data_IF_890396015118
#
_entry.id   IF_890396015118
#
_cell.length_a   1.000
_cell.length_b   1.000
_cell.length_c   1.000
_cell.angle_alpha   90.00
_cell.angle_beta   90.00
_cell.angle_gamma   90.00
#
_symmetry.space_group_name_H-M   'P 1'
#
loop_
_entity.id
_entity.type
_entity.pdbx_description
1 polymer ?
#
# COMPACT_ATOMS: atom_id res chain seq x y z
N UNK A 1 8.31 26.56 -10.39
CA UNK A 1 7.49 26.01 -11.03
C UNK A 1 6.50 25.17 -9.84
N UNK A 2 5.64 25.02 -10.19
CA UNK A 2 4.62 24.33 -9.15
C UNK A 2 4.43 23.22 -9.10
N UNK A 3 4.07 22.55 -7.66
CA UNK A 3 4.01 20.90 -7.29
C UNK A 3 3.62 20.34 -8.46
N UNK A 4 2.30 20.75 -8.46
CA UNK A 4 1.65 19.68 -9.63
C UNK A 4 2.49 19.53 -11.11
N UNK A 5 3.75 20.19 -11.33
CA UNK A 5 4.20 19.92 -13.29
C UNK A 5 5.27 19.14 -12.64
N UNK A 6 6.21 19.06 -11.60
CA UNK A 6 7.29 18.14 -10.88
C UNK A 6 7.28 16.48 -10.81
N UNK A 7 7.85 16.18 -11.21
CA UNK A 7 7.59 14.35 -11.61
C UNK A 7 8.33 14.15 -10.53
N UNK A 8 9.05 14.37 -9.51
CA UNK A 8 9.67 14.06 -8.26
C UNK A 8 8.48 13.06 -7.35
N UNK A 9 7.30 14.01 -7.38
CA UNK A 9 6.31 13.79 -6.78
C UNK A 9 5.53 12.39 -7.46
N UNK A 10 5.44 11.53 -6.43
CA UNK A 10 4.47 10.43 -7.35
C UNK A 10 3.03 10.49 -7.42
N UNK A 11 2.30 11.36 -5.82
CA UNK A 11 1.27 11.00 -5.99
C UNK A 11 0.60 12.09 -4.80
N UNK A 12 -0.37 12.82 -4.87
CA UNK A 12 -1.13 13.36 -3.55
C UNK A 12 -1.89 12.24 -2.61
N UNK A 13 -1.59 12.13 -1.77
CA UNK A 13 -2.69 12.02 -0.40
C UNK A 13 -3.94 12.42 0.06
N UNK A 14 -5.23 12.55 0.30
CA UNK A 14 -6.22 13.38 0.70
C UNK A 14 -5.96 13.39 1.90
N UNK A 15 -5.56 12.54 3.09
CA UNK A 15 -5.90 12.88 4.19
C UNK A 15 -4.63 11.55 5.21
N UNK A 16 -4.11 11.82 6.06
CA UNK A 16 -3.54 10.16 6.67
C UNK A 16 -5.28 9.70 7.71
N UNK A 17 -4.76 8.83 7.64
CA UNK A 17 -5.72 8.01 8.32
C UNK A 17 -7.77 8.95 8.73
N UNK A 18 -7.95 8.61 7.61
CA UNK A 18 -9.43 9.53 7.80
C UNK A 18 -10.33 8.49 8.59
N UNK A 19 -10.78 9.09 9.79
CA UNK A 19 -12.03 8.38 10.24
C UNK A 19 -13.23 9.16 10.76
N UNK A 20 -13.80 9.03 10.37
CA UNK A 20 -15.42 9.13 11.21
C UNK A 20 -16.12 8.78 12.00
N UNK A 21 -16.44 8.52 13.08
CA UNK A 21 -16.46 7.69 13.88
C UNK A 21 -18.19 8.30 14.43
N UNK A 22 -18.55 9.22 14.37
CA UNK A 22 -19.57 10.22 13.81
C UNK A 22 -20.62 9.35 13.19
N UNK A 23 -20.31 8.86 11.79
CA UNK A 23 -21.10 7.93 10.88
C UNK A 23 -20.75 6.89 10.32
N UNK A 24 -20.79 6.03 11.39
CA UNK A 24 -20.61 4.63 10.85
C UNK A 24 -20.88 3.47 9.57
N UNK A 25 -22.19 4.95 8.46
CA UNK A 25 -22.58 4.41 7.70
C UNK A 25 -21.20 4.36 6.50
N UNK A 26 -20.36 4.92 7.05
CA UNK A 26 -19.40 5.83 5.77
C UNK A 26 -19.43 6.98 4.73
N UNK A 27 -20.93 7.07 4.44
CA UNK A 27 -21.15 7.65 3.63
C UNK A 27 -20.86 9.61 3.53
N UNK A 28 -20.28 9.77 5.08
CA UNK A 28 -19.38 11.21 5.28
C UNK A 28 -18.59 11.30 4.70
N UNK A 29 -17.56 9.92 5.09
CA UNK A 29 -16.02 9.68 4.28
C UNK A 29 -15.99 9.23 2.58
N UNK A 30 -16.95 8.82 2.21
CA UNK A 30 -17.18 8.63 1.02
C UNK A 30 -17.73 9.66 0.09
N UNK A 31 -18.46 10.53 0.53
CA UNK A 31 -19.01 12.26 -0.22
C UNK A 31 -17.87 12.87 0.13
N UNK A 32 -17.07 12.90 1.21
CA UNK A 32 -16.13 13.79 1.12
C UNK A 32 -14.68 13.09 0.06
N UNK A 33 -14.27 12.19 0.27
CA UNK A 33 -13.54 11.17 -0.97
C UNK A 33 -13.66 12.07 -1.93
N UNK A 34 -15.05 11.29 -2.86
CA UNK A 34 -15.56 11.85 -4.25
C UNK A 34 -15.60 13.50 -4.39
N UNK A 35 -15.48 14.07 -3.52
CA UNK A 35 -15.44 15.58 -3.75
C UNK A 35 -14.12 16.07 -3.71
N UNK A 36 -13.53 15.51 -3.04
CA UNK A 36 -12.03 16.03 -3.04
C UNK A 36 -10.79 15.63 -3.63
N UNK A 37 -11.38 14.10 -4.19
CA UNK A 37 -10.68 13.86 -5.60
C UNK A 37 -10.72 14.14 -6.64
N UNK A 38 -11.53 14.45 -6.77
CA UNK A 38 -12.66 15.45 -8.21
C UNK A 38 -11.80 16.88 -8.25
N UNK A 39 -11.89 17.36 -6.97
CA UNK A 39 -10.87 18.91 -6.83
C UNK A 39 -9.78 18.22 -7.13
N UNK A 40 -9.18 17.65 -6.52
CA UNK A 40 -7.57 17.60 -6.88
C UNK A 40 -7.26 17.12 -8.03
N UNK A 41 -8.09 16.39 -8.77
CA UNK A 41 -8.00 16.13 -10.21
C UNK A 41 -8.33 17.26 -10.90
N UNK A 42 -9.25 18.11 -10.95
CA UNK A 42 -9.59 19.26 -11.34
C UNK A 42 -8.28 20.32 -11.73
N UNK A 43 -7.56 20.47 -10.81
CA UNK A 43 -5.98 21.01 -10.67
C UNK A 43 -4.50 20.65 -11.08
N UNK A 44 -4.62 19.20 -10.73
CA UNK A 44 -3.72 18.46 -10.97
C UNK A 44 -4.11 16.76 -11.52
N UNK A 45 -3.87 16.79 -13.17
CA UNK A 45 -4.06 15.40 -14.07
C UNK A 45 -2.82 15.43 -14.19
N UNK A 46 -1.74 15.37 -13.75
CA UNK A 46 0.01 14.58 -13.78
C UNK A 46 -0.05 13.35 -13.03
N UNK A 47 -0.40 14.25 -12.21
CA UNK A 47 0.15 13.21 -10.46
C UNK A 47 -1.32 12.34 -9.75
N UNK A 48 -0.46 10.63 -9.51
CA UNK A 48 -1.19 9.95 -8.67
C UNK A 48 -2.13 10.43 -8.06
N UNK A 49 -2.77 10.05 -7.45
CA UNK A 49 -4.02 9.94 -5.95
C UNK A 49 -4.13 9.01 -5.35
N UNK A 50 -3.94 8.73 -4.21
CA UNK A 50 -4.84 8.26 -3.13
C UNK A 50 -5.51 8.94 -1.93
N UNK A 51 -6.22 7.81 -0.61
CA UNK A 51 -6.78 8.54 -0.07
C UNK A 51 -6.79 8.82 1.49
N UNK A 52 -5.47 8.20 1.81
CA UNK A 52 -4.56 7.84 2.75
C UNK A 52 -5.61 7.11 3.68
N UNK A 53 -5.98 5.90 3.46
CA UNK A 53 -6.95 4.52 4.19
C UNK A 53 -5.99 4.29 5.05
N UNK A 54 -6.32 3.62 6.37
CA UNK A 54 -5.73 2.15 6.82
C UNK A 54 -6.06 0.75 6.36
N UNK A 55 -7.07 0.95 5.94
CA UNK A 55 -7.94 0.05 5.03
C UNK A 55 -8.99 -1.15 5.82
N UNK A 56 -9.70 -0.17 6.56
CA UNK A 56 -11.18 -0.89 7.01
C UNK A 56 -11.78 -1.21 6.41
N UNK A 57 -12.74 -1.83 6.44
CA UNK A 57 -13.93 -2.23 5.95
C UNK A 57 -15.17 -2.27 5.72
N UNK A 58 -16.17 -1.03 5.08
CA UNK A 58 -17.25 -0.74 5.77
C UNK A 58 -18.51 -2.03 5.18
N UNK A 59 -19.84 -1.33 5.35
CA UNK A 59 -20.65 -1.94 4.31
C UNK A 59 -20.91 -2.23 3.08
N UNK A 60 -20.27 -1.61 2.53
CA UNK A 60 -20.31 -2.35 0.80
C UNK A 60 -19.57 -3.98 0.70
N UNK A 61 -18.96 -4.53 2.13
CA UNK A 61 -18.16 -5.48 2.39
C UNK A 61 -18.62 -6.39 3.50
N UNK A 62 -19.43 -6.40 3.69
CA UNK A 62 -20.08 -6.82 5.28
C UNK A 62 -19.65 -8.23 5.64
N UNK A 63 -19.76 -9.26 4.65
CA UNK A 63 -18.36 -10.39 5.11
C UNK A 63 -16.72 -10.33 5.46
N UNK A 64 -16.40 -9.05 4.65
CA UNK A 64 -14.98 -8.49 5.03
C UNK A 64 -14.60 -7.92 6.13
N UNK A 65 -15.79 -7.44 7.10
CA UNK A 65 -16.13 -6.53 8.44
C UNK A 65 -15.15 -7.61 9.42
N UNK A 66 -15.50 -8.86 9.09
CA UNK A 66 -14.81 -10.10 10.33
C UNK A 66 -13.29 -9.47 10.59
N UNK A 67 -12.22 -9.15 9.34
CA UNK A 67 -11.12 -9.11 9.07
C UNK A 67 -10.87 -7.75 10.19
N UNK A 68 -11.52 -6.47 10.10
CA UNK A 68 -11.39 -5.49 10.97
C UNK A 68 -11.16 -5.80 12.30
N UNK A 69 -10.19 -5.29 12.84
CA UNK A 69 -9.91 -5.34 14.33
C UNK A 69 -10.84 -4.92 15.31
N UNK A 70 -12.10 -4.93 15.27
CA UNK A 70 -12.94 -4.99 16.06
C UNK A 70 -13.60 -3.24 16.44
N UNK A 71 -13.28 -2.80 15.23
CA UNK A 71 -14.31 -1.28 16.01
C UNK A 71 -14.30 -0.95 13.90
N UNK A 72 -15.06 -0.19 14.26
CA UNK A 72 -15.88 0.73 12.41
C UNK A 72 -15.37 2.15 13.29
N UNK A 73 -14.71 2.45 12.09
CA UNK A 73 -14.24 3.91 11.88
C UNK A 73 -14.38 5.08 11.31
N UNK A 74 -15.57 4.24 9.90
CA UNK A 74 -16.68 5.16 9.66
C UNK A 74 -15.93 4.95 7.86
N UNK A 75 -14.73 4.92 7.40
CA UNK A 75 -14.24 4.36 5.94
C UNK A 75 -14.74 2.84 5.55
N UNK A 76 -14.75 2.88 4.56
CA UNK A 76 -14.60 1.99 3.50
C UNK A 76 -13.67 1.34 2.49
N UNK A 77 -13.40 0.37 2.70
CA UNK A 77 -11.72 0.26 1.93
C UNK A 77 -11.85 -0.20 0.21
N UNK A 78 -13.18 -0.52 -0.02
CA UNK A 78 -14.01 -1.17 -1.28
C UNK A 78 -14.71 -0.21 -1.98
N UNK A 79 -15.49 1.16 -1.07
CA UNK A 79 -16.54 1.83 -2.05
C UNK A 79 -15.17 3.12 -2.05
N UNK A 80 -14.70 3.66 -0.84
CA UNK A 80 -13.97 4.67 -1.13
C UNK A 80 -12.74 4.05 -2.19
N UNK A 81 -12.34 3.36 -2.07
CA UNK A 81 -11.23 3.02 -3.53
C UNK A 81 -11.65 2.82 -4.62
N UNK A 82 -13.45 2.57 -5.28
CA UNK A 82 -14.16 2.55 -5.90
C UNK A 82 -14.44 3.92 -6.95
N UNK A 83 -13.66 5.23 -6.21
CA UNK A 83 -14.48 6.39 -6.78
C UNK A 83 -13.17 6.70 -8.13
N UNK A 84 -13.30 7.15 -9.11
CA UNK A 84 -12.76 7.58 -10.44
C UNK A 84 -11.51 8.18 -9.97
N UNK A 85 -11.52 9.23 -9.20
CA UNK A 85 -10.37 9.97 -8.85
C UNK A 85 -9.11 9.30 -7.85
N UNK A 86 -9.29 8.16 -7.47
CA UNK A 86 -8.67 7.77 -6.68
C UNK A 86 -7.33 6.78 -7.49
N UNK A 87 -6.28 6.64 -7.85
CA UNK A 87 -5.77 5.83 -9.01
C UNK A 87 -4.84 4.49 -8.04
N UNK A 88 -4.83 4.39 -6.77
CA UNK A 88 -3.98 3.46 -5.90
C UNK A 88 -4.67 2.97 -4.59
N UNK A 89 -4.79 2.35 -3.72
CA UNK A 89 -5.27 1.75 -2.17
C UNK A 89 -4.51 1.73 -1.71
N UNK A 90 -4.09 2.12 -0.29
CA UNK A 90 -3.43 2.04 0.71
C UNK A 90 -4.05 1.38 1.39
N UNK A 91 -3.42 0.62 2.47
CA UNK A 91 -3.38 -0.11 3.30
C UNK A 91 -2.53 0.28 4.80
N UNK A 92 -2.70 0.26 5.81
CA UNK A 92 -1.92 0.49 7.07
C UNK A 92 -2.15 -1.41 8.07
N UNK A 93 -0.60 -1.27 8.62
CA UNK A 93 -0.89 -2.16 9.63
C UNK A 93 -0.04 -1.74 10.72
N UNK A 94 -0.95 -1.75 11.99
CA UNK A 94 -0.49 -2.08 13.56
C UNK A 94 -1.16 -3.00 14.08
N UNK A 95 -0.98 -4.32 13.97
CA UNK A 95 -1.09 -5.15 14.97
C UNK A 95 -0.98 -5.16 16.73
N UNK A 96 -0.15 -4.52 16.97
CA UNK A 96 0.64 -4.03 18.12
C UNK A 96 -0.33 -3.18 19.20
N UNK A 97 -0.93 -1.88 17.90
CA UNK A 97 -1.36 -0.97 18.26
C UNK A 97 -2.86 -1.61 18.50
N UNK A 98 -3.74 -2.60 17.42
CA UNK A 98 -5.06 -2.45 17.28
C UNK A 98 -5.51 -3.57 18.45
N UNK A 99 -4.09 -4.55 18.53
CA UNK A 99 -4.66 -5.93 19.01
C UNK A 99 -4.05 -6.43 20.18
N UNK A 100 -3.54 -5.07 20.86
CA UNK A 100 -2.59 -4.59 22.09
C UNK A 100 -2.83 -5.88 23.14
N UNK A 101 -4.30 -5.99 23.18
CA UNK A 101 -4.70 -7.37 24.21
C UNK A 101 -4.29 -8.63 23.56
N UNK A 102 -3.53 -8.84 22.43
CA UNK A 102 -3.80 -10.31 22.01
C UNK A 102 -2.53 -10.71 21.97
N UNK A 103 -1.82 -11.83 21.96
CA UNK A 103 -0.71 -12.96 21.82
C UNK A 103 -0.32 -12.26 20.53
N UNK A 104 1.05 -12.54 20.58
CA UNK A 104 2.12 -12.11 19.08
C UNK A 104 1.72 -13.05 18.06
N UNK A 105 0.99 -14.34 18.34
CA UNK A 105 0.92 -14.83 17.31
C UNK A 105 -0.68 -14.76 16.63
N UNK A 106 -1.27 -14.56 17.30
CA UNK A 106 -2.75 -13.89 16.93
C UNK A 106 -2.59 -12.48 15.84
N UNK A 107 -1.72 -11.66 16.56
CA UNK A 107 -1.05 -10.42 15.92
C UNK A 107 -0.45 -10.57 14.93
N UNK A 108 0.49 -12.06 14.34
CA UNK A 108 1.02 -11.98 13.35
C UNK A 108 0.29 -12.58 12.63
N UNK A 109 -0.67 -13.55 12.78
CA UNK A 109 -1.60 -14.29 11.90
C UNK A 109 -2.69 -12.86 11.30
N UNK A 110 -2.95 -12.23 12.48
CA UNK A 110 -3.83 -11.23 11.64
C UNK A 110 -3.40 -10.20 10.38
N UNK A 111 -2.06 -9.71 10.72
CA UNK A 111 -1.35 -9.17 9.74
C UNK A 111 -1.42 -10.14 8.04
N UNK A 112 -0.41 -11.40 8.21
CA UNK A 112 -0.98 -11.99 7.48
C UNK A 112 -2.66 -12.52 7.05
N UNK A 113 -3.58 -12.35 7.12
CA UNK A 113 -5.05 -12.42 6.88
C UNK A 113 -5.33 -11.05 6.14
N UNK A 114 -4.77 -9.69 6.81
CA UNK A 114 -5.04 -8.41 6.69
C UNK A 114 -4.90 -8.25 5.35
N UNK A 115 -3.32 -8.61 5.20
CA UNK A 115 -2.62 -7.83 4.06
C UNK A 115 -2.99 -8.50 2.96
N UNK A 116 -3.11 -10.26 3.06
CA UNK A 116 -3.86 -11.03 1.79
C UNK A 116 -5.24 -10.84 1.42
N UNK A 117 -6.08 -10.35 1.85
CA UNK A 117 -7.49 -10.09 1.71
C UNK A 117 -7.42 -8.61 1.01
N UNK A 118 -6.82 -7.63 1.31
CA UNK A 118 -6.80 -6.00 1.05
C UNK A 118 -5.85 -6.27 -0.70
N UNK A 119 -4.61 -7.20 -0.76
CA UNK A 119 -4.19 -7.71 -1.72
C UNK A 119 -4.91 -8.03 -3.08
N UNK A 120 -6.02 -9.17 -2.48
CA UNK A 120 -6.62 -9.72 -3.00
C UNK A 120 -8.27 -8.68 -4.10
N UNK A 121 -8.43 -8.07 -2.95
CA UNK A 121 -9.23 -7.21 -3.44
C UNK A 121 -9.22 -6.36 -4.14
N UNK A 122 -8.11 -5.54 -3.94
CA UNK A 122 -7.40 -4.64 -4.42
C UNK A 122 -7.05 -4.87 -6.05
N UNK A 123 -6.78 -6.52 -6.04
CA UNK A 123 -6.39 -6.93 -7.78
C UNK A 123 -7.41 -7.33 -8.14
N UNK A 124 -8.62 -7.66 -8.08
CA UNK A 124 -10.12 -8.44 -8.15
C UNK A 124 -10.87 -7.76 -8.20
N UNK A 125 -11.32 -6.97 -6.77
CA UNK A 125 -12.50 -6.14 -6.70
C UNK A 125 -12.34 -4.76 -6.82
N UNK A 126 -11.09 -4.00 -7.17
CA UNK A 126 -11.09 -2.59 -7.31
C UNK A 126 -10.17 -2.50 -9.12
N UNK A 127 -9.20 -3.65 -8.92
CA UNK A 127 -8.49 -3.10 -10.48
C UNK A 127 -7.61 -2.67 -10.66
N UNK A 128 -6.89 -1.83 -9.18
CA UNK A 128 -6.03 -1.21 -9.03
C UNK A 128 -5.14 -1.76 -8.13
N UNK A 129 -3.59 -0.69 -8.05
CA UNK A 129 -2.64 -1.16 -7.52
C UNK A 129 -2.77 -0.99 -5.73
N UNK A 130 -1.89 -1.91 -4.83
CA UNK A 130 -2.33 -1.41 -3.41
C UNK A 130 -0.92 -1.25 -2.87
N UNK A 131 -0.33 0.18 -2.06
CA UNK A 131 0.58 -0.09 -1.00
C UNK A 131 0.23 -0.38 0.12
N UNK A 132 0.84 -1.29 0.88
CA UNK A 132 1.10 -0.70 2.19
C UNK A 132 1.85 0.12 3.03
N UNK A 133 1.40 1.67 3.08
CA UNK A 133 1.84 2.60 3.23
C UNK A 133 2.26 3.03 4.22
N UNK A 134 2.00 1.96 5.27
CA UNK A 134 2.36 1.92 6.87
C UNK A 134 2.23 1.08 7.83
N UNK A 135 3.63 0.80 8.17
CA UNK A 135 3.71 -0.46 9.17
C UNK A 135 4.98 -0.59 9.93
N UNK A 136 4.71 -1.28 11.30
CA UNK A 136 5.82 -1.39 11.80
C UNK A 136 5.56 -1.94 12.99
N UNK A 137 6.70 -2.15 13.73
CA UNK A 137 6.75 -2.66 15.24
C UNK A 137 7.57 -2.30 16.40
N UNK A 138 7.00 -1.64 17.52
CA UNK A 138 7.14 -0.92 18.46
C UNK A 138 8.28 -1.31 19.15
N UNK A 139 9.15 -0.93 19.31
CA UNK A 139 10.31 -1.11 19.91
C UNK A 139 9.73 -0.65 22.14
N UNK A 140 8.57 -0.43 22.20
CA UNK A 140 8.53 0.29 23.51
C UNK A 140 7.10 -1.00 23.78
N UNK A 141 6.83 -2.17 23.02
CA UNK A 141 6.33 -3.01 23.52
C UNK A 141 6.70 -4.09 24.78
N UNK A 142 6.63 -4.49 25.72
CA UNK A 142 6.69 -5.38 26.40
C UNK A 142 7.11 -6.61 26.11
N UNK A 143 8.07 -7.50 26.18
CA UNK A 143 9.50 -7.92 25.40
C UNK A 143 9.09 -8.14 24.14
N UNK A 144 9.87 -6.88 23.71
CA UNK A 144 10.12 -6.48 22.22
C UNK A 144 11.48 -7.00 21.90
N UNK A 145 11.79 -7.58 20.66
CA UNK A 145 12.92 -8.01 19.96
C UNK A 145 12.87 -7.41 18.96
N UNK A 146 14.45 -7.21 18.40
CA UNK A 146 14.42 -6.82 16.77
C UNK A 146 13.98 -8.14 16.23
N UNK A 147 14.16 -9.14 16.47
CA UNK A 147 13.63 -10.66 16.07
C UNK A 147 12.16 -10.26 15.44
N UNK A 148 11.14 -9.63 16.80
CA UNK A 148 9.66 -9.82 16.33
C UNK A 148 9.66 -8.49 15.10
N UNK A 149 10.36 -7.65 15.07
CA UNK A 149 10.11 -6.66 13.79
C UNK A 149 10.46 -6.80 12.78
N UNK A 150 11.79 -7.76 12.44
CA UNK A 150 12.19 -8.54 11.40
C UNK A 150 11.25 -9.62 10.35
N UNK A 151 10.53 -10.06 11.73
CA UNK A 151 9.45 -11.17 11.50
C UNK A 151 8.36 -10.82 10.37
N UNK A 152 7.92 -9.30 11.19
CA UNK A 152 6.96 -8.74 10.98
C UNK A 152 6.84 -7.95 9.40
N UNK A 153 8.37 -7.28 9.06
CA UNK A 153 9.02 -6.29 7.90
C UNK A 153 9.41 -7.45 7.22
N UNK A 154 9.75 -8.68 7.18
CA UNK A 154 9.69 -10.15 6.23
C UNK A 154 8.06 -10.89 5.72
N UNK A 155 7.01 -10.89 6.78
CA UNK A 155 6.50 -11.16 6.13
C UNK A 155 5.54 -10.11 5.30
N UNK A 156 5.22 -8.46 5.90
CA UNK A 156 4.92 -7.74 4.96
C UNK A 156 5.45 -7.97 3.72
N UNK A 157 7.08 -7.44 3.33
CA UNK A 157 7.76 -8.05 1.99
C UNK A 157 7.70 -9.04 1.24
N UNK A 158 7.13 -10.11 2.06
CA UNK A 158 6.72 -11.66 1.62
C UNK A 158 5.63 -11.63 0.79
N UNK A 159 4.89 -10.92 1.28
CA UNK A 159 2.99 -10.44 0.76
C UNK A 159 2.92 -9.70 -0.74
N UNK A 160 3.88 -8.51 -0.43
CA UNK A 160 4.49 -7.56 -1.49
C UNK A 160 4.76 -8.15 -2.57
N UNK A 161 6.14 -9.41 -2.15
CA UNK A 161 6.68 -10.02 -3.50
C UNK A 161 6.00 -10.77 -4.21
N UNK A 162 5.70 -11.71 -3.38
CA UNK A 162 4.52 -12.88 -4.00
C UNK A 162 3.48 -12.20 -5.10
N UNK A 163 3.07 -11.14 -4.56
CA UNK A 163 1.90 -10.15 -5.07
C UNK A 163 2.96 -10.39 -6.68
N UNK A 164 3.57 -9.42 -7.02
CA UNK A 164 3.79 -8.40 -7.64
C UNK A 164 4.68 -9.50 -8.47
N UNK A 165 5.64 -10.62 -8.12
CA UNK A 165 6.39 -11.38 -8.54
C UNK A 165 5.31 -12.21 -9.77
N UNK A 166 3.96 -11.76 -9.51
CA UNK A 166 3.11 -12.70 -10.20
C UNK A 166 2.25 -11.29 -11.37
N UNK A 167 2.68 -10.41 -11.47
CA UNK A 167 1.73 -9.27 -12.09
C UNK A 167 0.87 -8.69 -11.56
N UNK A 168 1.06 -9.08 -9.61
CA UNK A 168 -0.76 -9.21 -9.24
C UNK A 168 -0.41 -7.42 -8.46
N UNK A 169 -1.20 -6.62 -8.01
CA UNK A 169 -1.57 -5.48 -7.75
C UNK A 169 -0.71 -5.09 -6.92
N UNK A 170 0.17 -6.09 -5.82
CA UNK A 170 0.80 -5.28 -4.48
C UNK A 170 2.06 -4.47 -5.44
N UNK A 171 1.83 -2.99 -5.01
CA UNK A 171 3.07 -2.08 -5.64
C UNK A 171 4.31 -2.15 -4.93
N UNK A 172 4.08 -1.90 -3.85
CA UNK A 172 5.32 -1.63 -2.70
C UNK A 172 5.02 -1.71 -1.13
N UNK A 173 5.95 -1.30 -0.34
CA UNK A 173 5.09 -1.25 1.07
C UNK A 173 6.21 0.39 1.42
N UNK A 174 5.74 0.82 2.44
CA UNK A 174 6.79 1.81 3.24
C UNK A 174 6.52 1.23 4.85
N UNK A 175 7.64 1.32 5.49
CA UNK A 175 7.76 1.15 6.83
C UNK A 175 7.57 2.53 7.50
N UNK A 176 6.98 2.52 8.50
CA UNK A 176 6.91 3.48 10.26
C UNK A 176 8.26 3.21 10.76
N UNK A 177 8.71 4.37 10.82
CA UNK A 177 9.36 5.52 9.94
C UNK A 177 10.85 5.44 10.45
N UNK A 178 11.59 6.41 8.82
CA UNK A 178 12.62 6.35 8.57
C UNK A 178 12.97 7.28 9.74
N UNK A 179 14.50 7.69 10.75
CA UNK A 179 14.83 8.79 11.70
C UNK A 179 16.53 8.23 11.41
N UNK A 180 16.93 9.73 11.06
CA UNK A 180 18.65 9.80 11.22
C UNK A 180 19.44 10.60 12.12
N UNK A 181 20.37 10.18 12.31
CA UNK A 181 21.18 10.37 13.67
C UNK A 181 21.05 11.81 13.76
N UNK A 182 20.83 11.95 15.23
CA UNK A 182 20.16 13.17 16.27
C UNK A 182 18.74 13.57 15.92
N UNK A 183 18.23 12.52 15.62
CA UNK A 183 16.61 12.87 15.56
C UNK A 183 15.73 11.67 16.92
N UNK A 184 16.83 12.00 17.58
CA UNK A 184 16.17 10.81 18.90
C UNK A 184 14.83 11.52 19.61
N UNK A 185 14.57 13.17 19.54
CA UNK A 185 13.58 13.16 20.31
C UNK A 185 12.17 13.31 19.33
N UNK A 186 12.17 12.51 18.13
CA UNK A 186 11.24 11.95 17.53
C UNK A 186 10.84 10.77 17.49
N UNK A 187 11.48 9.82 18.38
CA UNK A 187 11.88 8.72 18.15
C UNK A 187 9.55 8.44 19.25
N UNK A 188 9.11 7.38 18.59
CA UNK A 188 7.95 7.34 19.01
C UNK A 188 7.70 5.71 19.32
N UNK A 189 8.38 4.73 19.10
CA UNK A 189 8.88 3.59 19.69
C UNK A 189 9.51 2.81 17.78
N UNK A 190 8.66 3.47 16.54
CA UNK A 190 8.75 2.26 15.72
C UNK A 190 9.88 2.53 14.79
N UNK A 191 10.59 4.11 15.31
CA UNK A 191 11.62 4.26 14.22
C UNK A 191 12.75 3.31 14.02
N UNK A 192 13.34 3.55 12.60
CA UNK A 192 14.20 2.89 11.80
C UNK A 192 15.28 3.74 11.86
N UNK A 193 16.39 3.78 12.60
CA UNK A 193 17.88 4.05 12.20
C UNK A 193 19.06 3.29 11.18
N UNK A 194 19.05 3.38 10.18
CA UNK A 194 19.55 2.53 9.22
C UNK A 194 20.81 2.22 10.15
N UNK A 195 21.75 2.83 10.34
CA UNK A 195 22.60 2.37 11.34
C UNK A 195 22.64 1.72 12.21
N UNK A 196 21.69 1.67 13.28
CA UNK A 196 21.77 1.25 14.26
C UNK A 196 20.93 -0.28 14.41
N UNK A 197 20.40 -0.71 13.33
CA UNK A 197 19.41 -1.63 13.00
C UNK A 197 19.89 -2.81 11.95
N UNK A 198 20.91 -3.07 12.10
CA UNK A 198 21.53 -3.91 11.05
C UNK A 198 20.92 -4.80 10.14
N UNK A 199 19.97 -5.38 11.33
CA UNK A 199 19.49 -6.96 10.95
C UNK A 199 17.74 -6.23 9.69
N UNK A 200 17.71 -4.97 10.60
CA UNK A 200 15.67 -4.37 10.08
C UNK A 200 16.57 -3.84 8.71
N UNK A 201 17.65 -3.33 8.61
CA UNK A 201 17.74 -2.67 7.84
C UNK A 201 18.54 -3.73 6.37
N UNK A 202 19.03 -4.68 6.51
CA UNK A 202 19.12 -5.86 5.85
C UNK A 202 17.88 -6.51 4.87
N UNK A 203 17.25 -6.81 5.80
CA UNK A 203 15.56 -7.18 5.70
C UNK A 203 15.06 -6.32 4.92
N UNK A 204 15.08 -4.93 4.81
CA UNK A 204 15.03 -3.71 4.14
C UNK A 204 15.30 -3.87 2.55
N UNK A 205 16.83 -3.84 2.66
CA UNK A 205 17.33 -3.88 1.66
C UNK A 205 17.52 -5.07 0.32
N UNK A 206 17.30 -6.23 1.11
CA UNK A 206 16.82 -6.95 0.59
C UNK A 206 15.68 -7.64 -0.31
N UNK A 207 14.77 -6.79 0.53
CA UNK A 207 13.37 -6.25 -0.10
C UNK A 207 13.48 -5.73 -1.67
N UNK A 208 13.76 -4.40 -1.40
CA UNK A 208 14.20 -3.01 -2.36
C UNK A 208 15.02 -3.83 -3.08
N UNK A 209 16.25 -4.88 -3.36
CA UNK A 209 16.65 -5.77 -4.52
C UNK A 209 15.36 -6.59 -5.10
N UNK A 210 14.71 -7.49 -4.48
CA UNK A 210 13.69 -8.34 -4.81
C UNK A 210 12.79 -7.24 -6.06
N UNK A 211 12.39 -6.39 -5.30
CA UNK A 211 11.44 -5.66 -6.72
C UNK A 211 11.93 -5.48 -7.42
N UNK A 212 13.37 -4.38 -7.56
CA UNK A 212 14.16 -4.15 -8.57
C UNK A 212 14.50 -4.86 -9.52
N UNK A 213 14.19 -6.08 -9.30
CA UNK A 213 14.55 -7.45 -10.13
C UNK A 213 13.14 -7.53 -11.17
N UNK A 214 12.05 -7.61 -9.72
CA UNK A 214 10.82 -8.28 -10.51
C UNK A 214 10.32 -7.10 -11.44
N UNK A 215 10.69 -5.70 -11.44
CA UNK A 215 10.59 -4.60 -12.27
C UNK A 215 11.22 -4.40 -13.58
N UNK A 216 12.44 -5.09 -13.51
CA UNK A 216 13.69 -5.14 -14.89
C UNK A 216 13.16 -6.41 -15.92
N UNK A 217 12.48 -7.46 -15.02
CA UNK A 217 12.13 -8.57 -15.63
C UNK A 217 10.27 -8.25 -16.61
N UNK A 218 9.75 -7.82 -15.73
CA UNK A 218 8.58 -7.01 -16.27
C UNK A 218 8.61 -5.94 -17.57
N UNK A 219 10.01 -5.15 -17.31
CA UNK A 219 10.23 -4.10 -18.16
C UNK A 219 10.09 -4.76 -19.83
N UNK A 220 11.18 -5.86 -19.25
CA UNK A 220 12.05 -6.42 -20.63
C UNK A 220 10.96 -7.49 -21.28
N UNK A 221 9.45 -8.30 -20.55
CA UNK A 221 8.83 -8.42 -21.17
C UNK A 221 7.84 -8.05 -21.94
N UNK A 222 7.62 -6.60 -21.13
CA UNK A 222 6.87 -5.20 -22.20
C UNK A 222 7.03 -4.71 -22.99
N UNK A 223 8.81 -4.45 -22.90
CA UNK A 223 9.38 -4.15 -24.50
C UNK A 223 9.36 -5.82 -25.79
N UNK A 224 9.41 -6.65 -25.36
CA UNK A 224 9.47 -7.81 -26.09
C UNK A 224 8.01 -7.86 -26.77
N UNK A 225 7.04 -7.42 -26.31
CA UNK A 225 5.28 -7.48 -26.44
C UNK A 225 4.99 -6.87 -27.69
N UNK A 226 6.09 -5.29 -27.12
CA UNK A 226 5.94 -4.15 -28.15
C UNK A 226 6.32 -4.73 -29.25
N UNK A 227 7.67 -5.05 -29.11
CA UNK A 227 8.18 -5.47 -30.44
C UNK A 227 7.44 -6.34 -31.77
N UNK A 228 6.62 -7.69 -30.67
CA UNK A 228 5.46 -8.76 -31.25
C UNK A 228 4.74 -7.62 -31.95
N UNK A 229 4.10 -7.17 -31.35
CA UNK A 229 2.87 -6.28 -31.91
C UNK A 229 3.90 -5.08 -33.37
N UNK A 230 4.68 -4.62 -32.84
CA UNK A 230 5.23 -3.89 -33.94
C UNK A 230 5.45 -4.76 -35.58
N UNK A 231 5.88 -6.10 -35.16
CA UNK A 231 6.62 -7.05 -35.77
C UNK A 231 5.19 -7.15 -37.04
N UNK A 232 3.88 -7.75 -35.96
CA UNK A 232 2.90 -8.02 -36.56
C UNK A 232 2.07 -7.21 -37.70
N UNK A 233 2.21 -6.14 -36.79
CA UNK A 233 1.22 -4.89 -37.72
C UNK A 233 1.94 -4.98 -39.49
N UNK A 234 3.32 -4.73 -39.01
CA UNK A 234 4.53 -4.77 -40.27
C UNK A 234 4.06 -5.68 -41.77
N UNK A 235 4.40 -7.21 -41.21
CA UNK A 235 3.57 -7.81 -41.82
C UNK A 235 2.10 -8.01 -41.94
N UNK A 236 1.30 -7.43 -41.44
CA UNK A 236 0.48 -7.72 -41.81
C UNK A 236 -0.06 -6.55 -43.08
N UNK A 237 0.56 -5.15 -42.96
CA UNK A 237 0.35 -4.17 -43.92
C UNK A 237 1.26 -4.41 -45.14
N UNK A 238 1.87 -5.79 -45.46
CA UNK A 238 2.80 -6.19 -46.66
C UNK A 238 1.75 -6.97 -46.94
N UNK A 239 0.89 -7.51 -46.78
CA UNK A 239 -0.13 -8.84 -47.00
C UNK A 239 -1.26 -7.57 -48.13
N UNK A 240 -2.01 -6.83 -47.27
CA UNK A 240 -2.62 -5.88 -48.19
C UNK A 240 -2.08 -4.93 -48.89
N UNK A 241 -1.13 -5.09 -49.61
CA UNK A 241 -0.21 -3.86 -50.33
C UNK A 241 0.29 -4.80 -52.15
N UNK A 242 -0.69 -5.82 -52.24
CA UNK A 242 -0.57 -6.94 -53.54
C UNK A 242 -1.93 -6.96 -54.45
#
# INVERSE_FOLDING_TARGET
MLYKDDPTIMAWELMNEPRCRSDPSGGTIQAWITEMAAYVKSIDRNHLLEAGLEGFYGQSTPQRKSLNPGFDIGTDFIANNQIHGIDFATVHSYPDQWLSSSSDQYQFSFLNNWLNAHIQDAQHALGKPIIVAEFGKSQNDPGYSTYQRDQMFNAVYHNIYLSAKRGGAAAGGLFWQLLTDGMDNFRDGYAIILGETPSTTNVIAQQSHKLYQIRKIFARIRDVERWRRAKAMRSRGRLIGN
#
